data_IF_117260879505
#
_entry.id   IF_117260879505
#
_cell.length_a   1.000
_cell.length_b   1.000
_cell.length_c   1.000
_cell.angle_alpha   90.00
_cell.angle_beta   90.00
_cell.angle_gamma   90.00
#
_symmetry.space_group_name_H-M   'P 1'
#
loop_
_entity.id
_entity.type
_entity.pdbx_description
1 polymer ?
#
# COMPACT_ATOMS: atom_id res chain seq x y z
N UNK A 1 -10.11 -45.45 19.43
CA UNK A 1 -10.48 -45.02 17.63
C UNK A 1 -11.16 -43.13 17.90
N UNK A 2 -11.99 -43.00 18.64
CA UNK A 2 -12.39 -41.66 19.17
C UNK A 2 -11.54 -40.67 19.02
N UNK A 3 -10.55 -40.60 19.83
CA UNK A 3 -9.89 -39.66 20.11
C UNK A 3 -8.95 -39.22 18.92
N UNK A 4 -8.70 -40.11 17.80
CA UNK A 4 -7.89 -40.08 16.75
C UNK A 4 -8.62 -39.18 15.60
N UNK A 5 -9.93 -39.81 15.42
CA UNK A 5 -11.15 -39.01 14.69
C UNK A 5 -11.25 -37.54 14.37
N UNK A 6 -11.32 -37.24 16.20
CA UNK A 6 -11.50 -35.65 16.84
C UNK A 6 -10.52 -35.18 16.44
N UNK A 7 -9.01 -35.82 16.82
CA UNK A 7 -7.72 -35.14 16.51
C UNK A 7 -7.95 -34.51 14.49
N UNK A 8 -7.96 -35.34 14.08
CA UNK A 8 -7.94 -35.30 12.56
C UNK A 8 -9.00 -34.65 12.13
N UNK A 9 -10.38 -34.17 13.03
CA UNK A 9 -11.23 -33.01 12.23
C UNK A 9 -11.22 -31.85 13.36
N UNK A 10 -10.43 -31.99 14.21
CA UNK A 10 -10.23 -30.58 14.97
C UNK A 10 -8.77 -29.96 13.75
N UNK A 11 -8.17 -30.84 13.61
CA UNK A 11 -6.99 -30.24 12.48
C UNK A 11 -7.51 -30.01 11.25
N UNK A 12 -8.27 -30.50 10.62
CA UNK A 12 -8.87 -30.39 9.71
C UNK A 12 -9.50 -28.79 9.38
N UNK A 13 -10.24 -28.66 10.69
CA UNK A 13 -11.34 -27.26 10.67
C UNK A 13 -10.24 -26.53 10.99
N UNK A 14 -8.90 -26.25 11.56
CA UNK A 14 -7.72 -25.25 11.57
C UNK A 14 -6.96 -25.10 10.67
N UNK A 15 -6.89 -26.09 9.51
CA UNK A 15 -6.44 -25.83 8.43
C UNK A 15 -7.59 -25.36 7.42
N UNK A 16 -8.59 -25.54 7.57
CA UNK A 16 -10.04 -24.99 6.58
C UNK A 16 -10.28 -23.37 6.75
N UNK A 17 -9.80 -23.11 7.88
CA UNK A 17 -9.51 -21.56 8.44
C UNK A 17 -8.33 -21.14 8.30
N UNK A 18 -7.32 -21.94 8.01
CA UNK A 18 -6.24 -21.19 7.28
C UNK A 18 -6.24 -21.22 5.92
N UNK A 19 -7.03 -21.58 5.10
CA UNK A 19 -6.88 -21.95 3.46
C UNK A 19 -8.15 -20.76 3.57
N UNK A 20 -9.13 -20.06 4.54
CA UNK A 20 -9.68 -18.41 4.08
C UNK A 20 -8.38 -17.99 4.38
N UNK A 21 -8.15 -17.30 3.21
CA UNK A 21 -9.64 -16.48 2.13
C UNK A 21 -8.60 -16.06 0.70
N UNK A 22 -8.35 -15.88 -0.70
CA UNK A 22 -7.68 -15.51 -1.20
C UNK A 22 -8.20 -14.07 -1.80
N UNK A 23 -9.74 -14.17 -1.42
CA UNK A 23 -10.48 -12.95 -1.58
C UNK A 23 -10.24 -11.78 -0.70
N UNK A 24 -9.66 -12.22 0.85
CA UNK A 24 -9.65 -11.14 1.34
C UNK A 24 -8.13 -10.20 1.28
N UNK A 25 -7.21 -10.76 0.28
CA UNK A 25 -5.69 -10.67 -0.13
C UNK A 25 -5.82 -9.77 -1.14
N UNK A 26 -7.09 -9.91 -2.11
CA UNK A 26 -7.10 -9.19 -2.90
C UNK A 26 -7.94 -7.56 -2.39
N UNK A 27 -8.72 -7.82 -1.43
CA UNK A 27 -9.15 -6.80 -0.90
C UNK A 27 -7.85 -6.09 -0.32
N UNK A 28 -7.58 -6.64 0.41
CA UNK A 28 -6.30 -5.70 1.54
C UNK A 28 -5.43 -5.15 0.41
N UNK A 29 -5.27 -6.23 -1.09
CA UNK A 29 -4.25 -5.07 -1.86
C UNK A 29 -4.76 -3.75 -2.27
N UNK A 30 -6.19 -4.32 -2.67
CA UNK A 30 -6.45 -2.63 -3.17
C UNK A 30 -6.77 -1.36 -2.07
N UNK A 31 -7.17 -2.00 -1.04
CA UNK A 31 -7.05 -0.93 0.19
C UNK A 31 -5.51 -0.72 0.45
N UNK A 32 -4.83 -1.38 0.08
CA UNK A 32 -3.30 -0.99 0.60
C UNK A 32 -3.07 0.65 -0.39
N UNK A 33 -3.08 0.00 -1.82
CA UNK A 33 -3.18 1.17 -3.11
C UNK A 33 -3.42 2.18 -2.84
N UNK A 34 -4.90 1.67 -2.53
CA UNK A 34 -6.00 3.07 -2.90
C UNK A 34 -5.98 4.23 -1.87
N UNK A 35 -5.58 3.64 -0.69
CA UNK A 35 -5.34 4.63 0.74
C UNK A 35 -4.46 5.58 0.55
N UNK A 36 -3.02 4.43 0.26
CA UNK A 36 -1.45 4.93 0.01
C UNK A 36 -1.22 6.45 -0.93
N UNK A 37 -2.36 5.71 -2.09
CA UNK A 37 -2.35 6.96 -3.41
C UNK A 37 -3.28 8.05 -3.15
N UNK A 38 -4.24 8.21 -1.93
CA UNK A 38 -4.91 8.91 -2.10
C UNK A 38 -4.05 10.05 -1.14
N UNK A 39 -3.52 9.02 0.09
CA UNK A 39 -2.69 10.25 0.79
C UNK A 39 -1.79 10.85 -0.22
N UNK A 40 -0.61 9.78 -1.00
CA UNK A 40 0.08 10.55 -2.01
C UNK A 40 -0.16 11.75 -2.66
N UNK A 41 -1.24 11.57 -3.23
CA UNK A 41 -2.14 12.84 -4.40
C UNK A 41 -2.68 13.90 -3.57
N UNK A 42 -2.54 13.65 -2.47
CA UNK A 42 -3.43 15.11 -1.33
C UNK A 42 -2.07 15.99 -1.33
N UNK A 43 -0.77 15.06 -0.61
CA UNK A 43 0.28 15.56 -0.51
C UNK A 43 1.13 16.39 -1.89
N UNK A 44 1.03 15.42 -2.91
CA UNK A 44 2.25 15.56 -3.83
C UNK A 44 1.12 17.45 -4.58
N UNK A 45 -0.06 17.22 -4.52
CA UNK A 45 -0.89 17.98 -4.85
C UNK A 45 -0.35 19.21 -4.54
N UNK A 46 -0.51 19.60 -2.92
CA UNK A 46 0.04 20.44 -1.93
C UNK A 46 1.48 20.98 -2.04
N UNK A 47 2.34 20.14 -2.12
CA UNK A 47 3.76 20.40 -2.72
C UNK A 47 4.20 20.68 -4.09
N UNK A 48 3.49 20.22 -4.51
CA UNK A 48 3.30 20.55 -6.23
C UNK A 48 3.42 22.13 -6.46
N UNK A 49 1.69 22.53 -6.03
CA UNK A 49 1.29 24.07 -5.91
C UNK A 49 2.73 24.93 -5.17
N UNK A 50 2.97 24.95 -4.40
CA UNK A 50 3.82 25.33 -3.95
C UNK A 50 5.34 25.93 -4.38
N UNK A 51 5.68 23.93 -5.14
CA UNK A 51 6.73 24.15 -5.59
C UNK A 51 6.96 24.93 -7.39
N UNK A 52 5.68 24.59 -7.44
CA UNK A 52 5.71 25.67 -9.23
C UNK A 52 5.58 27.31 -8.71
N UNK A 53 4.79 27.78 -7.33
CA UNK A 53 4.87 29.31 -7.22
C UNK A 53 6.68 29.17 -6.95
N UNK A 54 7.48 28.66 -5.98
CA UNK A 54 8.47 28.90 -5.80
C UNK A 54 9.26 28.54 -7.17
N UNK A 55 9.40 28.07 -8.07
CA UNK A 55 10.29 27.80 -9.65
C UNK A 55 10.08 28.77 -9.92
N UNK A 56 8.74 29.29 -10.01
CA UNK A 56 8.96 31.02 -11.04
C UNK A 56 9.98 31.84 -10.44
N UNK A 57 10.12 31.74 -9.16
CA UNK A 57 11.12 32.82 -8.65
C UNK A 57 12.35 32.47 -8.51
N UNK A 58 12.23 30.93 -8.15
CA UNK A 58 14.04 30.44 -8.01
C UNK A 58 14.27 29.33 -9.38
N UNK A 59 14.47 29.45 -10.86
CA UNK A 59 13.87 28.09 -11.67
C UNK A 59 15.40 27.33 -11.71
N UNK A 60 16.59 27.78 -10.82
CA UNK A 60 17.23 27.06 -11.00
C UNK A 60 17.83 26.07 -9.83
N UNK A 61 16.36 26.25 -9.08
CA UNK A 61 16.19 25.01 -8.19
C UNK A 61 15.02 24.22 -8.21
N UNK A 62 14.51 23.79 -10.13
CA UNK A 62 13.71 23.15 -10.11
C UNK A 62 14.67 21.53 -9.71
N UNK A 63 15.61 20.94 -9.54
CA UNK A 63 15.79 19.49 -9.19
C UNK A 63 15.40 19.42 -7.90
N UNK A 64 15.47 20.15 -6.62
CA UNK A 64 15.82 20.14 -5.77
C UNK A 64 13.71 20.04 -5.63
N UNK A 65 13.18 20.59 -5.95
CA UNK A 65 12.12 20.46 -6.15
C UNK A 65 11.20 19.53 -6.32
N UNK A 66 11.84 18.79 -7.65
CA UNK A 66 11.54 17.46 -8.41
C UNK A 66 11.73 16.66 -7.30
N UNK A 67 12.80 16.67 -6.41
CA UNK A 67 12.91 15.86 -5.30
C UNK A 67 12.12 15.56 -4.48
N UNK A 68 11.72 16.80 -3.83
CA UNK A 68 10.87 16.70 -2.52
C UNK A 68 9.80 15.92 -3.09
N UNK A 69 9.22 16.23 -4.42
CA UNK A 69 7.90 15.81 -5.03
C UNK A 69 8.01 14.49 -4.81
N UNK A 70 8.97 13.78 -5.63
CA UNK A 70 9.24 12.58 -5.34
C UNK A 70 9.06 11.83 -4.33
N UNK A 71 9.73 12.30 -2.85
CA UNK A 71 10.08 11.88 -1.65
C UNK A 71 8.51 11.78 -1.21
N UNK A 72 7.88 13.01 -1.41
CA UNK A 72 5.93 12.84 -1.56
C UNK A 72 5.18 11.65 -1.76
N UNK A 73 5.87 11.54 -3.05
CA UNK A 73 5.37 10.12 -4.10
C UNK A 73 5.74 8.38 -3.40
N UNK A 74 6.53 8.59 -2.41
CA UNK A 74 7.01 7.13 -2.14
C UNK A 74 6.18 6.73 -1.29
N UNK A 75 5.14 7.18 -0.53
CA UNK A 75 3.75 6.65 -0.13
C UNK A 75 3.21 5.81 -0.83
N UNK A 76 2.55 6.07 -2.22
CA UNK A 76 2.17 5.86 -3.05
C UNK A 76 2.66 4.64 -3.41
N UNK A 77 4.35 4.27 -3.47
CA UNK A 77 5.01 3.18 -4.04
C UNK A 77 5.07 2.30 -2.96
N UNK A 78 5.55 2.91 -1.53
CA UNK A 78 5.28 1.89 -0.17
C UNK A 78 3.56 1.38 -0.40
N UNK A 79 2.69 1.71 -0.71
CA UNK A 79 1.63 1.22 -0.81
C UNK A 79 1.46 -0.04 -1.95
N UNK A 80 1.76 0.23 -3.25
CA UNK A 80 2.08 -0.21 -4.40
C UNK A 80 2.94 -1.79 -4.18
N UNK A 81 4.20 -1.03 -2.93
CA UNK A 81 4.85 -2.71 -2.89
C UNK A 81 4.38 -3.74 -1.75
N UNK A 82 3.20 -3.13 -1.19
CA UNK A 82 2.59 -3.88 -0.15
C UNK A 82 1.71 -4.86 -0.33
N UNK A 83 0.85 -4.23 -1.57
CA UNK A 83 -0.20 -4.42 -2.44
C UNK A 83 0.27 -6.02 -3.73
N UNK A 84 1.40 -5.56 -4.49
CA UNK A 84 2.42 -6.82 -4.52
C UNK A 84 2.70 -7.83 -3.85
N UNK A 85 3.19 -8.00 -2.55
CA UNK A 85 3.82 -8.65 -1.43
C UNK A 85 2.14 -9.94 -1.24
N UNK A 86 1.01 -8.59 -1.21
CA UNK A 86 -0.37 -9.76 -0.61
C UNK A 86 -1.04 -10.44 -1.64
N UNK A 87 -0.71 -10.00 -2.68
CA UNK A 87 -1.06 -10.93 -4.30
C UNK A 87 0.03 -12.10 -4.66
#
# INVERSE_FOLDING_TARGET
MKSKALLAIVLAATIAFAQTTDGQRYIGAGLAVGLAGLGAGIGVGIAGAAAMSALVEKPQERVWYLIFLALAEAIAIYGLLVSILLI
#
